data_IF_174715166768
#
_entry.id   IF_174715166768
#
_cell.length_a   1.000
_cell.length_b   1.000
_cell.length_c   1.000
_cell.angle_alpha   90.00
_cell.angle_beta   90.00
_cell.angle_gamma   90.00
#
_symmetry.space_group_name_H-M   'P 1'
#
loop_
_entity.id
_entity.type
_entity.pdbx_description
1 polymer ?
#
# COMPACT_ATOMS: atom_id res chain seq x y z
N UNK A 1 -5.03 2.62 -1.50
CA UNK A 1 -4.59 1.23 -1.61
C UNK A 1 -3.50 1.63 -2.61
N UNK A 2 -2.77 0.88 -2.08
CA UNK A 2 -1.36 0.11 -3.30
C UNK A 2 -0.92 -1.29 -3.55
N UNK A 3 -1.16 -1.51 -4.92
CA UNK A 3 -0.85 -2.80 -5.56
C UNK A 3 0.42 -2.78 -6.18
N UNK A 4 1.55 -3.59 -5.19
CA UNK A 4 2.97 -3.83 -5.76
C UNK A 4 2.77 -5.49 -6.34
N UNK A 5 2.92 -5.73 -7.44
CA UNK A 5 2.88 -6.87 -8.75
C UNK A 5 4.40 -7.27 -8.51
N UNK A 6 4.67 -8.16 -8.26
CA UNK A 6 6.15 -9.27 -8.74
C UNK A 6 6.39 -10.42 -8.71
N UNK A 7 7.44 -10.72 -9.28
CA UNK A 7 7.18 -12.16 -10.05
C UNK A 7 7.19 -13.06 -8.66
N UNK A 8 5.58 -13.95 -9.17
CA UNK A 8 5.51 -15.05 -7.97
C UNK A 8 4.58 -14.37 -6.67
N UNK A 9 4.41 -13.13 -6.89
CA UNK A 9 4.03 -12.87 -5.47
C UNK A 9 3.44 -10.98 -5.22
N UNK A 10 2.37 -10.88 -4.85
CA UNK A 10 1.68 -9.79 -5.05
C UNK A 10 0.86 -9.03 -3.78
N UNK A 11 1.66 -7.87 -3.23
CA UNK A 11 1.27 -7.29 -1.99
C UNK A 11 0.48 -6.32 -2.25
N UNK A 12 -0.78 -6.66 -1.78
CA UNK A 12 -1.56 -5.56 -1.52
C UNK A 12 -1.46 -4.73 -0.04
N UNK A 13 -1.56 -3.75 0.08
CA UNK A 13 -1.58 -2.43 1.01
C UNK A 13 -2.44 -2.09 0.58
N UNK A 14 -3.79 -1.81 1.62
CA UNK A 14 -5.02 -1.26 1.71
C UNK A 14 -4.68 0.00 3.11
N UNK A 15 -5.02 1.25 2.95
CA UNK A 15 -4.80 2.32 4.32
C UNK A 15 -6.23 3.04 3.58
N UNK A 16 -5.84 3.81 4.79
CA UNK A 16 -6.82 5.15 5.15
C UNK A 16 -5.83 6.37 4.85
N UNK A 17 -4.74 6.30 4.95
CA UNK A 17 -4.27 7.59 4.90
C UNK A 17 -4.15 8.46 3.23
N UNK A 18 -4.80 9.71 3.49
CA UNK A 18 -4.90 11.00 2.62
C UNK A 18 -3.28 10.85 1.99
N UNK A 19 -3.71 11.09 0.71
CA UNK A 19 -2.39 10.86 -0.54
C UNK A 19 -1.08 10.52 -0.30
N UNK A 20 -1.32 9.23 0.17
CA UNK A 20 -0.65 8.11 0.33
C UNK A 20 0.21 7.60 -1.01
N UNK A 21 1.33 7.15 -1.69
CA UNK A 21 2.09 7.83 -0.56
C UNK A 21 2.41 9.17 -1.66
N UNK A 22 2.50 10.52 -0.48
CA UNK A 22 2.76 11.65 -1.06
C UNK A 22 3.85 12.05 -1.71
N UNK A 23 4.86 11.13 -1.49
CA UNK A 23 6.20 11.20 -3.01
C UNK A 23 6.95 10.31 -2.29
N UNK A 24 6.91 9.60 -3.67
CA UNK A 24 7.38 8.16 -3.56
C UNK A 24 9.19 8.43 -3.89
N UNK A 25 10.23 9.31 -4.13
CA UNK A 25 11.11 9.64 -3.59
C UNK A 25 11.91 10.39 -2.71
N UNK A 26 10.72 10.35 -1.38
CA UNK A 26 11.36 10.42 -0.15
C UNK A 26 11.00 9.80 0.74
N UNK A 27 12.14 9.46 1.58
CA UNK A 27 11.13 8.63 3.29
C UNK A 27 9.70 9.06 3.57
N UNK A 28 9.15 8.47 3.63
CA UNK A 28 7.85 8.40 4.31
C UNK A 28 7.53 8.95 5.61
N UNK A 29 6.77 9.91 6.46
CA UNK A 29 6.88 10.78 7.58
C UNK A 29 5.21 10.09 7.79
N UNK A 30 4.67 9.59 8.52
CA UNK A 30 3.14 9.21 9.08
C UNK A 30 2.80 10.55 9.77
N UNK A 31 1.70 10.87 8.96
CA UNK A 31 1.24 12.02 9.28
C UNK A 31 0.86 12.19 10.68
N UNK A 32 0.52 13.96 11.43
CA UNK A 32 0.79 14.22 12.63
C UNK A 32 -0.78 13.95 12.79
N UNK A 33 -1.55 13.88 12.00
CA UNK A 33 -3.16 14.02 12.12
C UNK A 33 -3.57 12.54 12.12
N UNK A 34 -2.67 11.17 12.23
CA UNK A 34 -3.27 9.66 12.31
C UNK A 34 -2.95 9.62 13.55
N UNK A 35 -2.69 10.46 14.45
CA UNK A 35 -2.96 10.36 15.86
C UNK A 35 -4.87 10.78 16.16
N UNK A 36 -5.23 12.03 15.73
CA UNK A 36 -6.74 12.32 15.75
C UNK A 36 -7.73 11.40 14.57
N UNK A 37 -7.22 10.89 13.43
CA UNK A 37 -7.83 10.03 12.71
C UNK A 37 -8.06 8.69 12.58
N UNK A 38 -7.25 8.17 13.59
CA UNK A 38 -7.34 6.93 13.60
C UNK A 38 -6.97 6.17 12.45
N UNK A 39 -6.09 6.00 11.99
CA UNK A 39 -5.49 5.91 10.49
C UNK A 39 -5.35 4.04 10.77
N UNK A 40 -5.76 2.96 9.67
CA UNK A 40 -5.66 1.55 9.50
C UNK A 40 -5.22 1.54 8.43
N UNK A 41 -3.74 0.50 8.65
CA UNK A 41 -3.25 -0.27 7.33
C UNK A 41 -3.22 -2.07 7.38
N UNK A 42 -3.45 -2.63 6.46
CA UNK A 42 -3.49 -3.66 6.24
C UNK A 42 -2.95 -4.32 4.73
N UNK A 43 -1.98 -5.07 5.09
CA UNK A 43 -1.06 -5.55 4.21
C UNK A 43 -1.24 -7.24 3.81
N UNK A 44 -1.76 -7.86 2.96
CA UNK A 44 -1.74 -9.03 2.01
C UNK A 44 -0.64 -9.47 1.17
N UNK A 45 -0.35 -10.15 1.20
CA UNK A 45 0.55 -10.95 0.67
C UNK A 45 -0.30 -12.41 0.05
N UNK A 46 -0.33 -12.23 -1.60
CA UNK A 46 -1.01 -13.19 -2.26
C UNK A 46 0.03 -13.97 -3.28
N UNK A 47 0.05 -15.33 -3.63
CA UNK A 47 0.66 -15.99 -4.82
C UNK A 47 0.38 -15.13 -6.02
N UNK A 48 1.18 -14.73 -6.70
CA UNK A 48 0.92 -14.21 -8.15
C UNK A 48 0.97 -15.46 -9.13
N UNK A 49 -0.32 -16.10 -9.75
CA UNK A 49 -0.57 -16.98 -10.37
C UNK A 49 0.28 -16.37 -11.89
N UNK A 50 -0.36 -15.51 -12.34
CA UNK A 50 0.41 -14.55 -13.88
C UNK A 50 0.28 -13.18 -13.21
N UNK A 51 0.86 -12.62 -14.24
CA UNK A 51 0.72 -11.00 -13.66
C UNK A 51 0.10 -10.32 -14.69
N UNK A 52 -0.51 -11.29 -15.74
CA UNK A 52 -1.77 -10.65 -16.62
C UNK A 52 -3.07 -10.60 -16.40
N UNK A 53 -3.55 -11.28 -15.03
CA UNK A 53 -4.77 -11.64 -14.63
C UNK A 53 -5.10 -9.84 -13.06
N UNK A 54 -3.45 -9.56 -12.76
CA UNK A 54 -3.80 -8.33 -11.89
C UNK A 54 -4.14 -7.11 -12.85
N UNK A 55 -4.55 -6.76 -13.89
CA UNK A 55 -4.68 -5.45 -14.49
C UNK A 55 -6.32 -5.52 -15.19
#
# INVERSE_FOLDING_TARGET
>A
GILMVGKGRTVWLQHCVPRFPRRLHKRYKYPTSGRENAQLFLCITVPTKNTSEVI
#
